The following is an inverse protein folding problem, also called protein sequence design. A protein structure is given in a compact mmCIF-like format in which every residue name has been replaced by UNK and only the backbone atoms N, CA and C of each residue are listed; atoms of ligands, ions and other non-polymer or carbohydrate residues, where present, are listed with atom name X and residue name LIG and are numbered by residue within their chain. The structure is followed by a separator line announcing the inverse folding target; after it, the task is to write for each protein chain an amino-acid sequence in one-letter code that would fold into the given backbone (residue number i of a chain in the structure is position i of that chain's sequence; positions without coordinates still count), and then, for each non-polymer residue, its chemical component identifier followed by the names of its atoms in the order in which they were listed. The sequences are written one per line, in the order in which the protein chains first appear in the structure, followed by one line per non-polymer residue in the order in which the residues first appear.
data_IF_447180216789
#
_entry.id   IF_447180216789
#
_cell.length_a   1.000
_cell.length_b   1.000
_cell.length_c   1.000
_cell.angle_alpha   90.00
_cell.angle_beta   90.00
_cell.angle_gamma   90.00
#
_symmetry.space_group_name_H-M   'P 1'
#
loop_
_entity.id
_entity.type
_entity.pdbx_description
1 polymer ?
#
# COMPACT_ATOMS: atom_id res chain seq x y z
N UNK A 1 62.56 -20.95 26.75
CA UNK A 1 63.25 -20.41 25.67
C UNK A 1 62.96 -18.84 25.55
N UNK A 2 63.84 -18.40 25.18
CA UNK A 2 64.48 -17.23 24.60
C UNK A 2 62.90 -16.08 24.47
N UNK A 3 63.27 -14.73 25.13
CA UNK A 3 62.39 -14.16 24.96
C UNK A 3 63.96 -13.01 24.36
N UNK A 4 63.37 -11.94 23.06
CA UNK A 4 64.27 -10.75 23.16
C UNK A 4 63.21 -9.99 22.14
N UNK A 5 64.09 -8.73 23.11
CA UNK A 5 62.95 -7.04 23.21
C UNK A 5 63.47 -6.73 22.05
N UNK A 6 63.29 -5.06 21.59
CA UNK A 6 64.04 -4.33 21.39
C UNK A 6 63.50 -3.53 19.91
N UNK A 7 62.75 -2.54 19.40
CA UNK A 7 63.23 -1.50 20.30
C UNK A 7 61.74 -0.25 19.62
N UNK A 8 61.50 0.61 20.53
CA UNK A 8 60.89 2.20 20.24
C UNK A 8 61.99 2.78 19.14
N UNK A 9 61.15 3.32 18.03
CA UNK A 9 61.25 4.70 18.00
C UNK A 9 59.90 5.55 17.64
N UNK A 10 59.57 6.32 18.44
CA UNK A 10 59.30 7.64 18.50
C UNK A 10 60.01 8.56 17.90
N UNK A 11 58.99 8.04 16.66
CA UNK A 11 59.33 9.80 15.53
C UNK A 11 58.00 10.75 15.89
N UNK A 12 58.28 11.81 16.50
CA UNK A 12 57.26 12.76 16.46
C UNK A 12 57.55 13.84 15.63
N UNK A 13 57.07 13.89 14.75
CA UNK A 13 56.69 15.02 13.31
C UNK A 13 55.42 15.71 13.77
N UNK A 14 55.81 16.70 14.15
CA UNK A 14 54.86 17.70 14.57
C UNK A 14 54.53 18.02 13.18
N UNK A 15 53.29 18.52 12.42
CA UNK A 15 52.85 19.22 11.27
C UNK A 15 51.34 19.44 11.40
N UNK A 16 51.78 20.88 11.95
CA UNK A 16 50.51 21.65 12.09
C UNK A 16 50.14 21.80 10.50
N UNK A 17 49.05 21.71 10.38
CA UNK A 17 48.33 21.59 9.56
C UNK A 17 47.15 21.14 8.88
N UNK A 18 45.73 21.90 8.75
CA UNK A 18 44.61 21.67 9.24
C UNK A 18 43.74 20.09 8.22
N UNK A 19 43.57 19.36 8.64
CA UNK A 19 42.16 18.11 8.84
C UNK A 19 41.23 18.53 7.73
N UNK A 20 41.20 19.13 6.88
CA UNK A 20 39.70 18.97 6.07
C UNK A 20 39.66 17.66 6.54
N UNK A 21 38.21 17.62 6.88
CA UNK A 21 37.33 16.49 7.28
C UNK A 21 36.56 16.23 5.61
N UNK A 22 37.63 15.90 4.37
CA UNK A 22 36.95 15.18 3.53
C UNK A 22 35.78 13.95 3.45
N UNK A 23 34.77 14.55 3.78
CA UNK A 23 33.52 13.74 3.60
C UNK A 23 33.63 12.56 2.38
N UNK A 24 34.62 11.68 2.41
CA UNK A 24 33.93 10.98 1.25
C UNK A 24 32.90 10.18 0.87
N UNK A 25 31.90 11.20 0.21
CA UNK A 25 30.58 10.76 -0.04
C UNK A 25 31.15 9.28 -0.88
N UNK A 26 30.10 8.13 -0.40
CA UNK A 26 30.19 7.04 -0.98
C UNK A 26 29.85 7.42 -2.67
N UNK A 27 30.25 6.55 -3.28
CA UNK A 27 30.21 6.61 -5.47
C UNK A 27 28.65 5.97 -5.24
N UNK A 28 27.92 7.53 -5.70
CA UNK A 28 26.68 6.97 -6.22
C UNK A 28 26.90 6.04 -6.98
N UNK A 29 26.49 4.37 -6.56
CA UNK A 29 26.46 3.27 -7.57
C UNK A 29 25.50 3.83 -8.78
N UNK A 30 26.33 4.20 -10.10
CA UNK A 30 25.37 4.08 -11.09
C UNK A 30 24.10 3.12 -11.41
N UNK A 31 22.95 3.38 -11.78
CA UNK A 31 22.09 1.83 -12.05
C UNK A 31 22.65 1.03 -13.16
N UNK A 32 22.41 -0.11 -12.08
CA UNK A 32 22.94 -0.97 -13.23
C UNK A 32 22.13 -1.26 -14.68
N UNK A 33 23.16 -1.31 -15.53
CA UNK A 33 22.00 -1.34 -16.84
C UNK A 33 20.81 -2.39 -16.44
N UNK A 34 19.46 -2.06 -16.93
CA UNK A 34 18.35 -2.45 -17.01
C UNK A 34 18.50 -3.60 -17.55
N UNK A 35 18.34 -5.10 -17.15
CA UNK A 35 18.44 -6.60 -17.18
C UNK A 35 17.93 -6.46 -18.63
N UNK A 36 18.01 -6.93 -19.93
CA UNK A 36 17.28 -6.82 -21.21
C UNK A 36 15.63 -7.92 -20.77
N UNK A 37 14.83 -6.80 -21.19
CA UNK A 37 13.71 -7.58 -20.61
C UNK A 37 12.59 -7.19 -19.86
N UNK A 38 13.34 -6.26 -18.58
CA UNK A 38 13.31 -5.73 -17.41
C UNK A 38 13.40 -4.23 -17.56
N UNK A 39 12.10 -3.75 -16.56
CA UNK A 39 12.12 -2.02 -16.17
C UNK A 39 12.32 -2.06 -15.12
N UNK A 40 12.51 -0.99 -14.37
CA UNK A 40 13.42 -0.38 -13.21
C UNK A 40 12.07 0.92 -12.55
N UNK A 41 11.77 0.80 -11.52
CA UNK A 41 11.08 1.89 -11.18
C UNK A 41 11.62 2.40 -9.84
N UNK A 42 12.42 2.93 -9.23
CA UNK A 42 12.99 3.74 -8.25
C UNK A 42 13.25 1.78 -7.30
N UNK A 43 14.41 1.24 -7.97
CA UNK A 43 14.62 -0.57 -7.31
C UNK A 43 13.63 -1.33 -7.71
N UNK A 44 12.73 -1.08 -7.62
CA UNK A 44 11.61 -2.24 -8.30
C UNK A 44 11.56 -2.49 -9.51
N UNK A 45 12.14 -3.83 -9.69
CA UNK A 45 12.05 -3.98 -11.07
C UNK A 45 10.64 -4.95 -11.51
N UNK A 46 10.18 -5.12 -12.47
CA UNK A 46 9.11 -5.83 -13.31
C UNK A 46 9.73 -6.12 -14.84
N UNK A 47 9.49 -7.90 -15.54
CA UNK A 47 9.27 -7.83 -16.51
C UNK A 47 8.57 -7.01 -17.59
N UNK A 48 9.35 -6.77 -19.02
CA UNK A 48 8.18 -6.14 -19.64
C UNK A 48 7.69 -6.75 -21.05
N UNK A 49 8.21 -8.45 -20.60
CA UNK A 49 7.37 -9.12 -21.43
C UNK A 49 6.11 -9.27 -21.09
N UNK A 50 4.50 -8.97 -21.51
CA UNK A 50 3.54 -9.03 -21.22
C UNK A 50 3.37 -10.28 -20.45
N UNK A 51 3.71 -11.82 -21.58
CA UNK A 51 3.32 -13.02 -20.63
C UNK A 51 4.15 -13.51 -19.04
N UNK A 52 5.07 -12.75 -18.83
CA UNK A 52 6.33 -12.89 -17.66
C UNK A 52 5.44 -11.80 -17.12
N UNK A 53 4.84 -10.88 -17.37
CA UNK A 53 4.27 -9.82 -15.73
C UNK A 53 3.37 -10.62 -15.33
N UNK A 54 2.05 -11.13 -17.00
CA UNK A 54 1.07 -12.01 -16.44
C UNK A 54 1.04 -13.01 -15.32
N UNK A 55 2.00 -13.88 -15.72
CA UNK A 55 2.58 -15.18 -14.88
C UNK A 55 2.22 -14.58 -13.29
N UNK A 56 3.40 -13.20 -13.30
CA UNK A 56 3.21 -12.87 -11.51
C UNK A 56 2.30 -12.70 -11.02
N UNK A 57 1.64 -11.79 -11.71
CA UNK A 57 0.05 -10.89 -11.24
C UNK A 57 -0.57 -12.00 -11.08
N UNK A 58 -0.79 -13.55 -12.08
CA UNK A 58 -1.73 -14.55 -11.22
C UNK A 58 -1.53 -15.26 -10.44
N UNK A 59 0.57 -15.47 -10.45
CA UNK A 59 0.98 -16.07 -8.92
C UNK A 59 0.85 -15.24 -7.64
N UNK A 60 0.60 -13.67 -7.68
CA UNK A 60 0.45 -13.40 -6.71
C UNK A 60 -1.10 -13.03 -6.63
N UNK A 61 -1.75 -12.74 -7.02
CA UNK A 61 -3.49 -13.02 -6.97
C UNK A 61 -4.23 -14.46 -6.06
N UNK A 62 -3.14 -15.50 -6.47
CA UNK A 62 -3.67 -16.62 -6.01
C UNK A 62 -2.64 -16.62 -4.68
N UNK A 63 -1.44 -15.89 -4.44
CA UNK A 63 -1.15 -16.14 -2.71
C UNK A 63 -1.61 -14.89 -2.37
N UNK A 64 -2.11 -14.18 -2.76
CA UNK A 64 -3.07 -13.09 -1.65
C UNK A 64 -4.34 -13.82 -1.67
N UNK A 65 -5.10 -14.36 -2.13
CA UNK A 65 -6.52 -14.86 -1.74
C UNK A 65 -6.17 -15.79 -0.99
N UNK A 66 -5.29 -16.76 -0.81
CA UNK A 66 -4.83 -17.76 0.31
C UNK A 66 -4.38 -17.29 1.57
N UNK A 67 -3.99 -15.99 1.34
CA UNK A 67 -3.65 -15.15 3.06
C UNK A 67 -4.85 -14.77 3.83
N UNK A 68 -5.58 -14.71 2.07
CA UNK A 68 -7.15 -13.33 3.03
C UNK A 68 -7.78 -14.60 3.37
N UNK A 69 -8.12 -15.49 2.43
CA UNK A 69 -9.09 -16.84 3.45
C UNK A 69 -8.45 -17.74 4.71
N UNK A 70 -7.02 -17.45 5.10
CA UNK A 70 -6.54 -18.03 6.20
C UNK A 70 -7.27 -16.59 7.20
N UNK A 71 -6.75 -15.75 6.51
CA UNK A 71 -7.23 -14.63 7.85
C UNK A 71 -8.56 -14.41 8.11
N UNK A 72 -9.68 -14.87 7.40
CA UNK A 72 -11.40 -14.49 7.30
C UNK A 72 -11.55 -15.62 8.68
N UNK A 73 -10.63 -16.90 8.27
CA UNK A 73 -10.50 -18.17 9.37
C UNK A 73 -10.35 -18.41 10.73
N UNK A 74 -9.01 -17.16 10.44
CA UNK A 74 -8.51 -17.33 11.82
C UNK A 74 -8.12 -16.35 12.55
N UNK A 75 -8.97 -14.99 12.23
CA UNK A 75 -8.97 -13.49 13.08
C UNK A 75 -10.31 -13.51 13.71
N UNK A 76 -10.77 -13.54 14.96
CA UNK A 76 -11.57 -12.95 15.45
C UNK A 76 -11.97 -11.22 15.41
N UNK A 77 -10.76 -10.35 14.98
CA UNK A 77 -10.88 -8.58 15.07
C UNK A 77 -11.64 -8.22 13.53
N UNK A 78 -12.98 -7.50 14.00
CA UNK A 78 -13.86 -7.67 12.80
C UNK A 78 -13.42 -6.66 11.48
N UNK A 79 -12.23 -5.25 11.71
CA UNK A 79 -11.99 -5.19 10.56
C UNK A 79 -10.63 -5.50 10.01
N UNK A 80 -9.86 -6.72 10.40
CA UNK A 80 -9.21 -7.76 9.84
C UNK A 80 -10.23 -8.64 9.11
N UNK A 81 -10.97 -9.21 9.41
CA UNK A 81 -12.03 -10.10 8.64
C UNK A 81 -12.79 -8.91 7.43
N UNK A 82 -13.12 -8.05 7.68
CA UNK A 82 -13.41 -6.73 6.54
C UNK A 82 -12.36 -6.61 5.43
N UNK A 83 -11.21 -6.94 5.94
CA UNK A 83 -9.99 -6.36 5.00
C UNK A 83 -9.40 -7.73 3.93
N UNK A 84 -10.01 -9.23 5.06
CA UNK A 84 -9.55 -9.94 4.44
C UNK A 84 -10.98 -10.63 3.26
N UNK A 85 -11.97 -10.08 3.48
CA UNK A 85 -13.19 -9.97 2.77
C UNK A 85 -12.70 -9.44 0.87
N UNK A 86 -12.53 -7.99 1.33
CA UNK A 86 -12.28 -7.39 0.68
C UNK A 86 -10.86 -7.87 -0.65
N UNK A 87 -9.76 -8.19 0.46
CA UNK A 87 -8.93 -8.91 -0.91
C UNK A 87 -9.17 -9.92 -1.52
N UNK A 88 -9.77 -11.00 -0.77
CA UNK A 88 -10.79 -12.00 -1.79
C UNK A 88 -11.44 -11.84 -3.15
N UNK A 89 -12.29 -10.64 -2.42
CA UNK A 89 -13.46 -10.22 -3.73
C UNK A 89 -12.14 -9.35 -4.45
N UNK A 90 -11.38 -8.49 -4.39
CA UNK A 90 -10.55 -7.79 -5.46
C UNK A 90 -9.53 -8.85 -6.15
N UNK A 91 -9.06 -9.46 -5.08
CA UNK A 91 -7.95 -10.21 -5.97
C UNK A 91 -8.88 -11.07 -7.01
N UNK A 92 -9.55 -11.88 -6.39
CA UNK A 92 -9.91 -12.71 -6.98
C UNK A 92 -10.96 -12.44 -9.03
N UNK A 93 -11.51 -10.77 -8.66
CA UNK A 93 -11.41 -10.52 -9.85
C UNK A 93 -10.56 -10.29 -10.75
N UNK A 94 -9.32 -9.26 -10.11
CA UNK A 94 -8.42 -9.09 -10.48
C UNK A 94 -8.11 -10.00 -11.70
N UNK A 95 -7.85 -11.16 -10.37
CA UNK A 95 -7.07 -12.66 -11.39
C UNK A 95 -8.00 -13.17 -12.14
N UNK A 96 -9.41 -12.69 -12.36
CA UNK A 96 -9.90 -13.06 -13.53
C UNK A 96 -9.64 -12.35 -15.17
N UNK A 97 -9.15 -11.59 -14.67
CA UNK A 97 -9.26 -9.82 -15.48
C UNK A 97 -7.88 -10.76 -16.30
N UNK A 98 -6.58 -10.76 -15.42
CA UNK A 98 -5.43 -11.26 -15.77
C UNK A 98 -5.52 -12.68 -16.82
N UNK A 99 -6.36 -13.83 -16.20
CA UNK A 99 -6.74 -14.97 -17.14
C UNK A 99 -7.62 -14.27 -18.45
N UNK A 100 -8.42 -13.69 -18.50
CA UNK A 100 -9.11 -13.40 -19.65
C UNK A 100 -8.01 -12.78 -20.66
N UNK A 101 -7.17 -11.80 -20.15
CA UNK A 101 -6.16 -11.08 -20.93
C UNK A 101 -5.54 -11.98 -21.95
N UNK A 102 -4.85 -13.20 -20.73
CA UNK A 102 -3.83 -14.21 -21.05
C UNK A 102 -4.50 -14.66 -21.89
N UNK A 103 -5.63 -15.21 -22.51
CA UNK A 103 -6.24 -15.95 -23.23
C UNK A 103 -6.63 -14.86 -24.24
N UNK A 104 -7.17 -13.75 -24.52
CA UNK A 104 -6.99 -13.53 -25.61
C UNK A 104 -5.84 -13.00 -25.92
N UNK A 105 -4.82 -12.76 -25.65
CA UNK A 105 -3.41 -13.07 -26.16
C UNK A 105 -2.82 -14.35 -26.44
N UNK A 106 -3.52 -15.24 -26.54
CA UNK A 106 -3.11 -16.76 -26.59
C UNK A 106 -2.01 -17.48 -25.68
N UNK A 107 -2.03 -16.11 -24.59
CA UNK A 107 -0.55 -16.75 -23.68
C UNK A 107 -1.51 -18.21 -22.63
N UNK A 108 -0.53 -19.05 -22.62
CA UNK A 108 -0.26 -19.68 -21.66
C UNK A 108 0.32 -19.53 -19.87
N UNK A 109 -0.28 -19.14 -19.40
CA UNK A 109 0.09 -18.79 -17.94
C UNK A 109 0.44 -19.94 -16.84
N UNK A 110 1.90 -20.08 -16.64
CA UNK A 110 2.48 -20.83 -15.19
C UNK A 110 1.88 -20.48 -14.00
N UNK A 111 1.18 -21.92 -13.38
CA UNK A 111 0.50 -21.68 -12.14
C UNK A 111 2.11 -20.96 -11.29
N UNK A 112 3.28 -21.34 -11.19
CA UNK A 112 4.40 -20.56 -10.54
C UNK A 112 5.24 -20.08 -11.39
N UNK A 113 5.78 -19.18 -11.79
CA UNK A 113 6.68 -18.66 -12.74
C UNK A 113 8.50 -18.54 -12.35
N UNK A 114 9.13 -18.84 -12.67
CA UNK A 114 10.33 -18.97 -12.88
C UNK A 114 10.87 -17.57 -11.92
N UNK A 115 11.65 -17.18 -10.61
CA UNK A 115 12.03 -16.37 -10.75
C UNK A 115 12.94 -15.56 -11.65
N UNK A 116 12.80 -14.50 -12.10
CA UNK A 116 13.79 -13.80 -13.22
C UNK A 116 14.96 -13.12 -12.66
N UNK A 117 15.19 -13.30 -11.15
CA UNK A 117 16.77 -12.94 -10.46
C UNK A 117 16.46 -13.32 -8.67
N UNK A 118 17.26 -13.16 -8.52
CA UNK A 118 17.35 -13.89 -7.04
C UNK A 118 16.98 -13.18 -6.18
N UNK A 119 16.76 -11.87 -5.85
CA UNK A 119 16.00 -10.90 -5.61
C UNK A 119 14.14 -11.38 -5.54
N UNK A 120 13.49 -11.88 -6.83
CA UNK A 120 12.82 -12.74 -6.64
C UNK A 120 12.01 -13.60 -6.47
N UNK A 121 13.75 -14.74 -6.29
CA UNK A 121 13.39 -15.57 -5.63
C UNK A 121 13.34 -15.49 -4.26
N UNK A 122 14.09 -14.53 -3.77
CA UNK A 122 13.74 -14.42 -2.18
C UNK A 122 12.76 -13.63 -1.90
N UNK A 123 11.60 -13.09 -2.79
CA UNK A 123 10.55 -12.49 -2.50
C UNK A 123 9.35 -13.73 -2.30
N UNK A 124 9.51 -14.40 -3.32
CA UNK A 124 8.96 -15.82 -3.86
C UNK A 124 8.76 -16.60 -2.14
N UNK A 125 10.21 -16.59 -1.85
CA UNK A 125 10.37 -17.56 -0.71
C UNK A 125 9.74 -16.61 0.97
N UNK A 126 10.18 -15.64 0.57
CA UNK A 126 9.60 -15.09 1.89
C UNK A 126 7.98 -15.18 1.75
N UNK A 127 7.10 -14.69 0.75
CA UNK A 127 5.76 -14.73 0.86
C UNK A 127 5.24 -16.15 1.39
N UNK A 128 6.19 -17.60 1.02
CA UNK A 128 6.02 -18.96 1.61
C UNK A 128 6.30 -18.70 2.81
N UNK A 129 7.14 -18.62 3.31
CA UNK A 129 7.34 -18.45 4.70
C UNK A 129 6.86 -17.59 5.66
N UNK A 130 6.49 -16.68 4.94
CA UNK A 130 4.66 -15.76 5.95
C UNK A 130 3.82 -16.45 6.19
N UNK A 131 3.37 -17.21 4.73
CA UNK A 131 2.00 -17.58 4.77
C UNK A 131 2.05 -19.28 6.09
N UNK A 132 3.11 -19.55 5.69
CA UNK A 132 4.16 -21.08 6.89
C UNK A 132 3.26 -20.33 8.25
N UNK A 133 4.73 -19.05 8.59
CA UNK A 133 4.55 -18.18 10.08
C UNK A 133 2.82 -17.88 10.14
N UNK A 134 2.21 -17.34 9.67
CA UNK A 134 0.26 -17.27 9.83
C UNK A 134 0.10 -18.22 10.20
N UNK A 135 0.14 -19.76 9.78
CA UNK A 135 -0.53 -20.84 10.31
C UNK A 135 -0.11 -21.05 11.71
N UNK A 136 1.17 -20.72 12.37
CA UNK A 136 1.40 -20.88 13.47
C UNK A 136 0.62 -19.87 14.45
N UNK A 137 0.55 -18.47 14.51
CA UNK A 137 -0.14 -17.67 14.84
C UNK A 137 -1.33 -17.90 15.07
N UNK A 138 -1.52 -16.72 15.86
CA UNK A 138 -3.41 -16.54 15.93
C UNK A 138 -4.17 -15.77 17.21
N UNK A 139 -5.10 -15.21 16.94
CA UNK A 139 -5.44 -13.56 17.73
C UNK A 139 -4.58 -12.45 17.27
N UNK A 140 -4.69 -11.89 18.32
CA UNK A 140 -3.90 -10.51 18.26
C UNK A 140 -2.24 -10.53 17.00
N UNK A 141 -1.00 -11.45 17.35
CA UNK A 141 0.18 -11.53 16.92
C UNK A 141 -0.08 -12.27 15.25
N UNK A 142 -1.33 -12.98 15.22
CA UNK A 142 -1.68 -13.22 13.47
C UNK A 142 -2.15 -11.88 13.07
N UNK A 143 -3.02 -10.89 13.71
CA UNK A 143 -3.49 -10.29 12.93
C UNK A 143 -2.39 -9.10 12.83
N UNK A 144 -1.44 -8.91 13.45
CA UNK A 144 -0.33 -7.60 12.96
C UNK A 144 0.15 -8.19 12.63
N UNK A 145 0.96 -9.45 12.05
CA UNK A 145 1.56 -10.03 11.03
C UNK A 145 1.17 -9.85 10.10
N UNK A 146 -0.38 -10.68 10.00
CA UNK A 146 -0.97 -10.71 8.35
C UNK A 146 -1.03 -8.78 7.98
N UNK A 147 -1.52 -7.79 8.88
CA UNK A 147 -1.87 -6.75 8.59
C UNK A 147 -0.35 -6.23 7.99
N UNK A 148 0.54 -5.89 8.65
CA UNK A 148 1.79 -5.61 8.76
C UNK A 148 2.40 -6.22 7.14
N UNK A 149 2.18 -7.33 6.66
CA UNK A 149 2.66 -7.92 5.33
C UNK A 149 2.19 -7.40 4.20
N UNK A 150 0.85 -7.54 4.43
CA UNK A 150 -0.40 -6.32 3.33
C UNK A 150 0.07 -5.31 2.81
N UNK A 151 0.69 -4.20 4.68
CA UNK A 151 1.61 -2.97 3.59
C UNK A 151 2.45 -3.14 3.06
N UNK A 152 3.62 -4.19 3.46
CA UNK A 152 4.64 -4.37 2.88
C UNK A 152 4.46 -5.40 1.07
N UNK A 153 3.70 -5.65 0.92
CA UNK A 153 3.55 -6.69 -0.21
C UNK A 153 2.32 -5.60 -1.09
N UNK A 154 1.80 -4.47 -0.79
CA UNK A 154 1.18 -4.05 -1.62
C UNK A 154 2.26 -2.65 -1.87
N UNK A 155 2.84 -2.50 -1.02
CA UNK A 155 3.94 -1.60 -1.88
C UNK A 155 4.73 -1.95 -2.67
N UNK A 156 5.16 -2.88 -2.26
CA UNK A 156 6.03 -3.84 -3.80
C UNK A 156 5.25 -4.12 -5.19
N UNK A 157 4.22 -4.61 -4.58
CA UNK A 157 2.93 -4.46 -5.87
C UNK A 157 3.32 -3.36 -6.60
N UNK A 158 2.83 -2.08 -6.40
CA UNK A 158 2.97 -0.75 -6.40
C UNK A 158 3.95 -0.06 -7.40
N UNK A 159 4.94 -0.42 -6.87
CA UNK A 159 6.85 -0.34 -7.34
C UNK A 159 7.02 -1.24 -8.52
N UNK A 160 6.16 -2.35 -8.54
CA UNK A 160 6.45 -3.56 -9.93
C UNK A 160 5.53 -3.05 -11.02
N UNK A 161 4.30 -2.86 -10.66
CA UNK A 161 2.90 -1.67 -11.34
C UNK A 161 3.87 -0.18 -12.33
N UNK A 162 4.21 0.29 -11.56
CA UNK A 162 5.09 1.14 -11.69
C UNK A 162 6.23 1.04 -12.62
N UNK A 163 6.91 0.59 -12.74
CA UNK A 163 7.58 -0.17 -13.23
C UNK A 163 6.98 -0.58 -14.71
N UNK A 164 6.53 -1.60 -14.38
CA UNK A 164 5.35 -2.10 -15.68
C UNK A 164 5.04 -1.42 -16.83
N UNK A 165 4.60 -0.43 -15.83
CA UNK A 165 3.87 1.06 -17.06
C UNK A 165 5.21 1.88 -17.29
N UNK A 166 6.15 1.79 -16.94
CA UNK A 166 6.96 2.43 -17.39
C UNK A 166 7.74 1.75 -17.96
N UNK A 167 8.00 0.30 -18.25
CA UNK A 167 8.47 -0.39 -19.63
C UNK A 167 8.16 -0.92 -20.66
N UNK A 168 6.70 -0.75 -20.42
CA UNK A 168 5.65 -1.33 -21.59
C UNK A 168 4.80 -0.68 -22.57
N UNK A 169 5.58 0.95 -22.99
CA UNK A 169 5.15 1.96 -23.40
C UNK A 169 4.18 0.87 -25.16
N UNK A 170 4.46 0.31 -25.55
CA UNK A 170 3.79 -0.76 -26.61
C UNK A 170 2.84 -1.12 -26.51
N UNK A 171 2.36 -1.17 -25.30
CA UNK A 171 1.23 -2.82 -24.82
C UNK A 171 0.11 -2.69 -25.33
N UNK A 172 -0.67 -3.79 -25.75
CA UNK A 172 -2.23 -3.75 -26.04
C UNK A 172 -2.88 -2.64 -25.24
N UNK A 173 -3.81 -2.66 -25.51
CA UNK A 173 -4.88 -1.39 -24.46
C UNK A 173 -5.40 -1.77 -23.53
N UNK A 174 -5.78 -3.51 -23.36
CA UNK A 174 -6.00 -3.86 -22.59
C UNK A 174 -5.08 -4.35 -21.11
N UNK A 175 -3.61 -4.58 -21.70
CA UNK A 175 -2.91 -4.51 -20.71
C UNK A 175 -2.45 -3.14 -20.49
N UNK A 176 -2.68 -2.29 -20.77
CA UNK A 176 -2.24 -0.37 -20.74
C UNK A 176 -3.85 -0.48 -19.48
N UNK A 177 -4.91 -0.58 -19.94
CA UNK A 177 -6.06 -0.95 -18.85
C UNK A 177 -5.48 -1.24 -17.85
N UNK A 178 -5.27 -2.79 -17.34
CA UNK A 178 -4.75 -3.18 -16.15
C UNK A 178 -3.80 -2.62 -15.54
N UNK A 179 -3.39 -2.23 -16.12
CA UNK A 179 -1.94 -1.46 -15.37
C UNK A 179 -2.36 0.07 -14.72
N UNK A 180 -2.90 0.09 -15.39
CA UNK A 180 -4.14 1.74 -15.29
C UNK A 180 -4.54 1.09 -13.78
N UNK A 181 -5.85 0.38 -13.81
CA UNK A 181 -6.41 0.16 -12.65
C UNK A 181 -5.66 -0.19 -11.57
N UNK A 182 -4.75 -1.54 -11.70
CA UNK A 182 -3.40 -1.87 -10.48
C UNK A 182 -2.98 -0.66 -9.50
N UNK A 183 -2.48 0.02 -10.37
CA UNK A 183 -2.27 1.32 -10.21
C UNK A 183 -3.12 2.37 -9.63
N UNK A 184 -4.57 2.14 -9.52
CA UNK A 184 -5.40 2.99 -8.74
C UNK A 184 -6.38 2.35 -7.38
N UNK A 185 -6.13 0.71 -7.41
CA UNK A 185 -6.41 -0.33 -6.27
C UNK A 185 -5.38 -0.47 -5.64
N UNK A 186 -4.14 -0.58 -6.01
CA UNK A 186 -2.97 -1.51 -5.00
C UNK A 186 -2.76 -0.27 -3.34
N UNK A 187 -2.60 1.25 -3.87
CA UNK A 187 -2.47 2.16 -2.77
C UNK A 187 -3.70 2.67 -1.97
N UNK A 188 -5.37 1.63 -2.33
CA UNK A 188 -6.14 1.64 -1.53
C UNK A 188 -5.99 0.45 -0.71
N UNK A 189 -5.69 -0.43 -1.16
CA UNK A 189 -5.51 -1.68 -0.25
C UNK A 189 -4.37 -2.00 0.77
N UNK A 190 -3.21 -1.14 -0.07
CA UNK A 190 -2.30 -0.56 0.85
C UNK A 190 -2.57 0.29 2.34
N UNK A 191 -3.58 1.51 1.85
CA UNK A 191 -3.71 2.05 2.79
C UNK A 191 -4.64 1.80 3.77
N UNK A 192 -5.68 0.79 3.61
CA UNK A 192 -6.61 -0.08 4.25
C UNK A 192 -5.70 -0.68 5.31
N UNK A 193 -4.65 -1.43 4.75
CA UNK A 193 -4.04 -2.26 5.67
C UNK A 193 -3.50 -1.72 6.60
N UNK A 194 -2.73 -0.55 6.44
CA UNK A 194 -1.87 0.39 7.22
C UNK A 194 -2.98 1.19 8.59
N UNK A 195 -3.87 1.36 8.47
CA UNK A 195 -5.19 1.74 8.70
C UNK A 195 -5.64 0.74 9.71
N UNK A 196 -6.26 -0.22 9.78
CA UNK A 196 -6.33 -1.27 10.33
C UNK A 196 -5.01 -1.97 11.06
N UNK A 197 -4.09 -1.97 10.56
CA UNK A 197 -2.38 -2.40 11.36
C UNK A 197 -2.29 -0.66 12.64
N UNK A 198 -2.67 0.18 12.54
CA UNK A 198 -2.69 1.08 13.23
C UNK A 198 -3.63 1.02 14.50
N UNK A 199 -4.89 0.45 14.37
CA UNK A 199 -6.08 0.33 14.80
C UNK A 199 -5.89 -0.83 15.78
N UNK A 200 -4.68 -1.74 15.55
CA UNK A 200 -4.51 -3.03 16.08
C UNK A 200 -3.36 -2.36 17.13
N UNK A 201 -2.38 -1.58 16.84
CA UNK A 201 -1.46 -0.97 17.52
C UNK A 201 -1.72 -0.01 18.84
N UNK A 202 -3.20 0.73 19.02
CA UNK A 202 -3.86 1.30 19.48
C UNK A 202 -4.71 0.75 20.61
N UNK A 203 -5.36 -0.41 20.06
CA UNK A 203 -6.07 -1.64 20.85
C UNK A 203 -4.96 -2.52 22.04
N UNK A 204 -3.88 -2.55 21.69
CA UNK A 204 -2.56 -3.09 22.13
C UNK A 204 -1.92 -1.87 23.70
N UNK A 205 -2.17 -1.09 23.22
CA UNK A 205 -2.00 0.54 24.37
C UNK A 205 -0.35 0.65 23.68
N UNK A 206 0.18 -0.33 23.09
CA UNK A 206 1.50 0.58 22.74
C UNK A 206 1.35 1.28 21.61
N UNK A 207 0.80 2.59 22.49
CA UNK A 207 1.29 3.92 22.09
C UNK A 207 2.81 3.97 22.05
N UNK A 208 3.35 4.04 21.10
CA UNK A 208 4.59 4.89 20.83
C UNK A 208 3.95 6.49 21.44
N UNK A 209 4.50 7.02 22.46
CA UNK A 209 4.39 8.35 23.28
C UNK A 209 5.17 9.41 22.48
N UNK A 210 4.26 9.60 21.18
CA UNK A 210 4.15 11.05 20.59
C UNK A 210 3.72 12.06 21.68
N UNK A 211 4.75 12.52 22.30
CA UNK A 211 4.81 13.98 23.05
C UNK A 211 3.41 15.24 21.83
N UNK A 212 2.35 14.85 22.66
CA UNK A 212 1.89 16.52 22.83
C UNK A 212 1.78 17.15 21.09
N UNK A 213 0.23 16.47 20.80
CA UNK A 213 -0.13 17.43 19.68
C UNK A 213 -2.01 17.56 20.04
N UNK A 214 -1.69 18.50 21.25
CA UNK A 214 -3.26 18.69 22.05
C UNK A 214 -4.24 18.83 20.63
N UNK A 215 -5.00 18.56 21.00
CA UNK A 215 -6.06 18.21 20.33
C UNK A 215 -7.19 19.77 19.77
N UNK A 216 -6.98 19.99 18.22
CA UNK A 216 -7.99 21.09 18.14
C UNK A 216 -9.14 20.53 17.41
N UNK A 217 -10.01 20.04 18.44
CA UNK A 217 -11.51 20.19 17.77
C UNK A 217 -11.80 20.54 15.94
N UNK A 218 -11.63 19.74 15.57
CA UNK A 218 -12.27 19.98 14.11
C UNK A 218 -13.60 20.19 14.24
N UNK A 219 -14.62 20.80 14.64
CA UNK A 219 -15.74 21.36 14.27
C UNK A 219 -16.68 21.57 12.85
N UNK A 220 -16.97 19.99 12.07
CA UNK A 220 -17.51 20.12 10.84
C UNK A 220 -18.41 21.52 10.99
N UNK A 221 -18.66 22.44 10.65
CA UNK A 221 -19.81 23.43 10.55
C UNK A 221 -20.59 22.51 9.49
N UNK A 222 -21.78 22.87 9.64
CA UNK A 222 -22.98 22.56 8.68
C UNK A 222 -23.09 22.95 7.31
N UNK A 223 -23.05 23.09 6.28
CA UNK A 223 -23.16 24.07 5.02
C UNK A 223 -24.64 23.75 4.80
N UNK A 224 -25.33 24.93 5.65
CA UNK A 224 -26.93 24.67 4.97
C UNK A 224 -26.65 26.17 4.11
N UNK A 225 -27.04 25.54 2.65
CA UNK A 225 -27.40 26.64 1.69
C UNK A 225 -28.61 26.78 1.75
N UNK A 226 -28.93 28.26 2.81
CA UNK A 226 -30.09 29.16 2.20
C UNK A 226 -29.65 30.53 1.65
N UNK A 227 -30.42 30.86 0.32
CA UNK A 227 -30.34 31.77 -0.66
C UNK A 227 -30.71 33.12 0.16
N UNK A 228 -29.95 34.34 -0.33
CA UNK A 228 -30.29 35.48 0.20
C UNK A 228 -31.14 36.46 -0.68
N UNK A 229 -32.30 36.42 -0.15
CA UNK A 229 -32.54 38.03 -0.40
C UNK A 229 -33.18 39.01 1.15
N UNK A 230 -33.37 40.43 0.78
CA UNK A 230 -33.27 41.01 2.02
C UNK A 230 -34.74 41.77 2.52
N UNK A 231 -34.46 42.12 3.74
CA UNK A 231 -35.42 43.11 4.22
C UNK A 231 -36.17 43.92 3.60
N UNK A 232 -37.69 44.20 3.99
CA UNK A 232 -38.15 45.57 4.36
C UNK A 232 -39.41 45.22 5.31
N UNK A 233 -39.39 45.71 6.73
CA UNK A 233 -40.78 45.69 7.32
C UNK A 233 -41.08 47.14 6.93
N UNK A 234 -42.90 47.07 6.70
CA UNK A 234 -43.05 47.97 8.11
C UNK A 234 -44.80 47.66 8.45
N UNK A 235 -45.46 48.17 8.74
CA UNK A 235 -46.13 47.90 10.43
C UNK A 235 -47.32 47.73 10.23
N UNK A 236 -47.50 46.99 11.63
CA UNK A 236 -48.98 47.09 12.66
C UNK A 236 -50.56 48.07 11.66
N UNK A 237 -51.67 47.32 11.64
CA UNK A 237 -52.74 48.03 11.41
C UNK A 237 -54.07 47.39 12.05
N UNK A 238 -54.59 47.77 12.76
CA UNK A 238 -55.51 46.82 13.60
C UNK A 238 -56.77 47.06 12.89
N UNK A 239 -57.72 46.61 13.40
CA UNK A 239 -59.46 46.22 13.18
C UNK A 239 -60.10 45.19 11.80
N UNK A 240 -60.78 44.39 11.89
CA UNK A 240 -61.88 44.04 13.17
C UNK A 240 -63.12 42.85 12.37
N UNK A 241 -63.77 42.64 13.10
CA UNK A 241 -65.47 41.91 12.87
C UNK A 241 -64.96 40.56 12.45
N UNK A 242 -65.55 39.85 13.40
CA UNK A 242 -66.40 38.20 13.13
C UNK A 242 -67.85 39.01 12.73
N UNK A 243 -68.49 38.03 12.43
CA UNK A 243 -68.82 37.09 12.03
C UNK A 243 -70.02 36.24 10.72
N UNK A 244 -69.59 34.94 10.48
CA UNK A 244 -70.79 34.66 9.41
C UNK A 244 -70.54 33.72 8.40
N UNK A 245 -71.28 32.37 8.58
CA UNK A 245 -71.95 31.87 7.97
C UNK A 245 -71.07 29.93 7.30
N UNK A 246 -72.33 29.43 8.15
CA UNK A 246 -72.14 28.07 7.52
C UNK A 246 -72.70 27.86 6.07
N UNK A 247 -72.15 27.39 4.81
CA UNK A 247 -72.91 26.01 5.04
C UNK A 247 -72.15 24.78 3.68
N UNK A 248 -71.78 23.69 3.78
CA UNK A 248 -72.30 22.66 2.83
C UNK A 248 -72.48 22.87 1.25
N UNK A 249 -72.11 21.65 0.76
CA UNK A 249 -72.12 20.93 -0.75
C UNK A 249 -71.07 20.89 -1.42
N UNK A 250 -70.64 20.23 -2.07
CA UNK A 250 -70.81 18.70 -3.10
C UNK A 250 -69.76 17.99 -3.04
#
# INVERSE_FOLDING_TARGET
MKRTLHGVTLAAVLFTGGVSLAQTAAPATKPAPAAKGMAEFKGFMAPTDPKAFLERLHYINQSEIKQAELAQKSSENPDVKSYAKMMIDSHTAADKQVMDLAKTQNLKLAEMPKPANDMEKKAMAADKAHMEKLQTLKGMPFDSCYMANQVGAHDEAIGKVMAAKQGMTSAPAEMTTLLTQLSQELPKHRDMAYQTLGKLDDAMGVGVGGAGMQGSTMDHGSMNHGATTPSTTPPSGSMGGAPGGATKTK
#
